data_IF_431170055818
#
_entry.id   IF_431170055818
#
_cell.length_a   1.000
_cell.length_b   1.000
_cell.length_c   1.000
_cell.angle_alpha   90.00
_cell.angle_beta   90.00
_cell.angle_gamma   90.00
#
_symmetry.space_group_name_H-M   'P 1'
#
loop_
_entity.id
_entity.type
_entity.pdbx_description
1 polymer ?
#
# COMPACT_ATOMS: atom_id res chain seq x y z
N UNK A 1 -20.28 -25.35 -1.46
CA UNK A 1 -19.07 -25.76 -1.71
C UNK A 1 -18.12 -24.41 -2.94
N UNK A 2 -18.51 -23.00 -2.52
CA UNK A 2 -17.62 -22.14 -3.08
C UNK A 2 -17.37 -21.42 -2.06
N UNK A 3 -16.22 -21.44 -1.75
CA UNK A 3 -15.67 -20.36 -0.66
C UNK A 3 -14.12 -20.29 -0.61
N UNK A 4 -13.52 -21.41 -0.18
CA UNK A 4 -11.70 -21.55 -0.16
C UNK A 4 -11.41 -21.12 -1.54
N UNK A 5 -11.51 -21.12 -2.66
CA UNK A 5 -10.67 -20.67 -3.80
C UNK A 5 -11.14 -19.15 -4.15
N UNK A 6 -12.45 -18.53 -3.80
CA UNK A 6 -12.21 -16.86 -3.88
C UNK A 6 -11.51 -16.56 -2.66
N UNK A 7 -11.77 -17.18 -1.08
CA UNK A 7 -11.08 -16.26 -0.29
C UNK A 7 -9.51 -16.54 -0.85
N UNK A 8 -8.92 -17.26 -0.83
CA UNK A 8 -7.16 -17.94 -1.25
C UNK A 8 -6.90 -16.99 -2.59
N UNK A 9 -7.97 -16.55 -3.50
CA UNK A 9 -7.64 -15.40 -4.51
C UNK A 9 -7.40 -13.89 -3.66
N UNK A 10 -8.71 -13.85 -2.61
CA UNK A 10 -8.64 -12.27 -1.81
C UNK A 10 -7.67 -12.34 -0.98
N UNK A 11 -7.05 -12.96 -0.49
CA UNK A 11 -5.73 -13.09 0.54
C UNK A 11 -4.44 -12.59 -0.70
N UNK A 12 -4.80 -13.04 -1.64
CA UNK A 12 -3.39 -13.75 -2.59
C UNK A 12 -2.96 -12.27 -3.08
N UNK A 13 -4.35 -11.37 -3.78
CA UNK A 13 -4.58 -10.29 -4.55
C UNK A 13 -4.32 -8.87 -3.45
N UNK A 14 -4.44 -9.05 -1.90
CA UNK A 14 -4.22 -7.87 -1.13
C UNK A 14 -3.00 -7.98 -0.40
N UNK A 15 -2.03 -9.18 -0.31
CA UNK A 15 -1.16 -9.27 -0.28
C UNK A 15 -0.05 -8.95 -1.17
N UNK A 16 -0.20 -9.34 -2.29
CA UNK A 16 0.26 -8.60 -3.11
C UNK A 16 0.09 -7.05 -3.33
N UNK A 17 -1.17 -6.48 -3.43
CA UNK A 17 -1.07 -5.27 -3.89
C UNK A 17 -0.16 -4.13 -2.31
N UNK A 18 -0.46 -4.92 -1.24
CA UNK A 18 0.06 -4.21 -0.12
C UNK A 18 1.87 -4.49 -0.37
N UNK A 19 2.68 -5.32 -0.44
CA UNK A 19 3.79 -5.61 -0.82
C UNK A 19 4.36 -4.61 -2.06
N UNK A 20 3.62 -4.20 -2.70
CA UNK A 20 4.28 -3.40 -4.04
C UNK A 20 3.55 -2.01 -3.43
N UNK A 21 2.80 -1.84 -2.53
CA UNK A 21 2.25 -0.26 -1.94
C UNK A 21 3.26 -0.18 -0.85
N UNK A 22 4.03 -0.90 0.23
CA UNK A 22 4.78 -1.13 1.22
C UNK A 22 5.83 -0.61 0.13
N UNK A 23 6.76 -1.09 -0.87
CA UNK A 23 7.85 -0.58 -1.54
C UNK A 23 8.08 0.31 -2.31
N UNK A 24 7.04 1.15 -2.81
CA UNK A 24 6.51 2.31 -3.27
C UNK A 24 6.57 3.05 -2.20
N UNK A 25 5.84 3.23 -1.22
CA UNK A 25 6.20 3.89 0.84
C UNK A 25 7.53 4.28 0.72
N UNK A 26 8.62 2.94 0.81
CA UNK A 26 9.41 2.96 0.78
C UNK A 26 10.99 3.73 -0.06
N UNK A 27 10.67 3.70 -0.87
CA UNK A 27 10.91 4.60 -2.22
C UNK A 27 10.92 5.70 -1.91
N UNK A 28 9.36 5.91 -1.92
CA UNK A 28 9.30 7.18 -1.92
C UNK A 28 9.45 8.27 -0.19
N UNK A 29 9.51 7.18 0.72
CA UNK A 29 10.16 7.92 2.15
C UNK A 29 11.69 7.73 2.32
N UNK A 30 11.49 7.05 1.29
CA UNK A 30 13.51 6.44 1.31
C UNK A 30 14.46 7.96 1.61
N UNK A 31 13.68 9.28 1.51
CA UNK A 31 14.37 10.53 2.07
C UNK A 31 14.12 11.46 2.42
N UNK A 32 12.97 11.06 3.15
CA UNK A 32 11.70 11.73 4.13
C UNK A 32 12.05 14.02 4.00
N UNK A 33 13.53 14.17 4.60
CA UNK A 33 13.86 15.30 4.58
C UNK A 33 14.53 15.83 3.43
N UNK A 34 15.37 14.46 2.63
CA UNK A 34 15.88 14.64 1.35
C UNK A 34 14.94 14.76 0.21
N UNK A 35 14.07 14.11 0.35
CA UNK A 35 13.14 13.73 -0.62
C UNK A 35 11.90 15.41 -0.79
N UNK A 36 11.74 15.47 0.12
CA UNK A 36 10.99 16.54 0.05
C UNK A 36 11.95 17.99 -0.62
N UNK A 37 13.41 18.18 0.02
CA UNK A 37 14.54 18.93 -0.65
C UNK A 37 14.78 18.71 -1.88
N UNK A 38 14.81 17.39 -2.60
CA UNK A 38 14.90 16.84 -3.98
C UNK A 38 13.67 17.44 -4.75
N UNK A 39 12.20 17.58 -4.32
CA UNK A 39 10.74 17.91 -4.77
C UNK A 39 10.94 19.32 -4.26
N UNK A 40 11.38 20.45 -3.59
CA UNK A 40 12.09 21.33 -3.73
C UNK A 40 12.80 22.36 -4.80
N UNK A 41 13.51 21.12 -5.37
CA UNK A 41 15.39 21.17 -6.11
C UNK A 41 14.16 20.83 -7.68
N UNK A 42 12.91 20.59 -7.63
CA UNK A 42 12.30 19.82 -8.87
C UNK A 42 12.91 18.34 -9.44
N UNK A 43 13.48 18.27 -8.63
CA UNK A 43 14.23 16.79 -9.04
C UNK A 43 13.12 16.01 -9.94
N UNK A 44 13.27 15.63 -11.00
CA UNK A 44 12.81 14.64 -11.50
C UNK A 44 12.11 12.79 -11.26
N UNK A 45 13.59 12.87 -10.39
CA UNK A 45 13.61 11.18 -10.20
C UNK A 45 12.27 11.44 -8.46
N UNK A 46 12.72 12.64 -8.02
CA UNK A 46 11.68 12.37 -6.74
C UNK A 46 10.33 12.85 -7.61
N UNK A 47 9.69 13.29 -8.53
CA UNK A 47 8.64 13.76 -8.27
C UNK A 47 8.33 12.53 -9.49
N UNK A 48 8.90 11.63 -9.84
CA UNK A 48 8.61 9.96 -10.56
C UNK A 48 8.49 8.90 -9.60
N UNK A 49 8.93 8.92 -8.39
CA UNK A 49 8.92 8.18 -7.12
C UNK A 49 7.40 8.59 -6.29
N UNK A 50 6.95 9.91 -6.65
CA UNK A 50 5.57 10.34 -5.87
C UNK A 50 4.68 10.02 -7.10
N UNK A 51 4.77 10.22 -8.43
CA UNK A 51 3.62 9.66 -8.95
C UNK A 51 3.67 8.49 -9.16
N UNK A 52 4.94 7.18 -8.89
CA UNK A 52 4.82 5.82 -9.08
C UNK A 52 3.78 5.64 -7.56
N UNK A 53 4.09 5.88 -6.70
CA UNK A 53 3.38 6.07 -4.92
C UNK A 53 2.31 6.18 -5.38
N UNK A 54 1.57 7.28 -6.10
CA UNK A 54 0.03 7.56 -5.99
C UNK A 54 -0.42 6.39 -7.21
N UNK A 55 0.09 6.08 -8.24
CA UNK A 55 -0.20 5.11 -9.19
C UNK A 55 -0.46 4.33 -8.17
N UNK A 56 0.74 3.15 -7.26
CA UNK A 56 0.51 1.60 -6.63
C UNK A 56 -0.40 2.12 -5.33
N UNK A 57 -0.84 3.38 -4.65
CA UNK A 57 -1.78 3.52 -3.83
C UNK A 57 -2.84 3.22 -4.48
N UNK A 58 -3.08 3.75 -6.04
CA UNK A 58 -4.62 3.95 -6.21
C UNK A 58 -5.05 2.47 -7.07
N UNK A 59 -4.27 1.73 -7.28
CA UNK A 59 -4.17 0.06 -7.85
C UNK A 59 -4.56 -0.52 -6.28
N UNK A 60 -3.82 -0.33 -5.17
CA UNK A 60 -4.12 -1.18 -3.73
C UNK A 60 -5.26 -0.79 -3.26
N UNK A 61 -5.84 0.38 -3.29
CA UNK A 61 -7.42 0.66 -3.18
C UNK A 61 -8.43 0.22 -4.17
N UNK A 62 -7.98 -0.02 -5.20
CA UNK A 62 -8.85 -0.61 -5.94
C UNK A 62 -9.17 -2.27 -5.41
N UNK A 63 -7.68 -2.68 -5.30
CA UNK A 63 -8.26 -4.26 -4.32
C UNK A 63 -8.34 -4.45 -3.29
N UNK A 64 -8.22 -3.81 -2.59
CA UNK A 64 -7.97 -3.99 -1.18
C UNK A 64 -10.28 -3.21 -1.04
N UNK A 65 -10.55 -2.65 -1.97
CA UNK A 65 -12.20 -2.08 -1.69
C UNK A 65 -13.00 -2.87 -2.92
N UNK A 66 -12.59 -4.09 -2.83
CA UNK A 66 -13.09 -4.64 -4.44
C UNK A 66 -14.81 -5.49 -3.76
N UNK A 67 -14.48 -6.25 -2.67
CA UNK A 67 -15.04 -6.90 -1.95
C UNK A 67 -14.79 -7.09 -0.76
N UNK A 68 -16.01 -7.14 0.31
CA UNK A 68 -15.82 -7.68 1.11
C UNK A 68 -14.81 -8.56 1.97
N UNK A 69 -14.67 -9.39 1.42
CA UNK A 69 -13.44 -10.70 1.72
C UNK A 69 -12.08 -10.08 1.80
N UNK A 70 -11.74 -8.99 0.94
CA UNK A 70 -10.77 -8.05 0.79
C UNK A 70 -10.25 -6.98 1.71
N UNK A 71 -11.44 -6.60 2.15
CA UNK A 71 -11.52 -5.75 3.11
C UNK A 71 -10.88 -6.15 4.58
N UNK A 72 -11.56 -7.17 4.62
CA UNK A 72 -11.86 -8.54 6.07
C UNK A 72 -10.15 -9.00 5.97
N UNK A 73 -9.18 -8.85 5.19
CA UNK A 73 -7.85 -9.38 4.55
C UNK A 73 -6.97 -8.08 5.47
N UNK A 74 -7.57 -6.78 4.66
CA UNK A 74 -6.85 -5.72 4.87
C UNK A 74 -6.52 -5.57 6.57
N UNK A 75 -8.13 -5.63 6.76
CA UNK A 75 -7.93 -5.61 9.00
C UNK A 75 -6.96 -6.83 9.22
N UNK A 76 -7.21 -7.87 8.67
CA UNK A 76 -6.52 -9.51 9.36
C UNK A 76 -4.59 -9.05 9.31
N UNK A 77 -4.63 -8.25 8.23
CA UNK A 77 -2.93 -8.31 8.23
C UNK A 77 -2.38 -6.68 8.33
N UNK A 78 -3.63 -6.17 8.83
CA UNK A 78 -3.16 -4.88 9.12
C UNK A 78 -2.68 -5.15 10.70
N UNK A 79 -3.70 -5.82 11.44
CA UNK A 79 -4.13 -6.26 12.97
C UNK A 79 -2.56 -7.14 13.32
N UNK A 80 -2.34 -7.51 12.03
CA UNK A 80 -0.72 -8.75 12.75
C UNK A 80 0.32 -7.44 12.11
N UNK A 81 0.39 -6.33 12.19
CA UNK A 81 1.57 -5.76 12.33
C UNK A 81 1.39 -5.14 13.28
N UNK A 82 3.11 -5.18 14.10
CA UNK A 82 3.46 -4.13 15.08
C UNK A 82 2.88 -2.70 14.81
N UNK A 83 3.02 -1.97 16.20
CA UNK A 83 2.25 -0.76 16.28
C UNK A 83 3.37 -0.07 15.45
N UNK A 84 4.54 0.36 15.39
CA UNK A 84 5.29 0.90 14.88
C UNK A 84 5.03 0.50 13.22
N UNK A 85 5.34 -0.35 12.81
CA UNK A 85 4.86 -0.77 11.61
C UNK A 85 3.25 -0.37 10.87
N UNK A 86 2.23 -0.92 11.49
CA UNK A 86 1.45 -0.29 11.32
C UNK A 86 1.52 1.26 11.02
N UNK A 87 1.84 2.17 12.08
CA UNK A 87 2.21 3.68 11.82
C UNK A 87 2.71 3.94 10.62
N UNK A 88 4.06 3.10 10.32
CA UNK A 88 4.67 3.89 8.92
C UNK A 88 3.76 3.30 8.10
N UNK A 89 3.47 1.71 7.50
CA UNK A 89 2.61 1.15 6.47
C UNK A 89 1.85 1.74 6.02
N UNK A 90 0.88 2.18 7.31
CA UNK A 90 -0.84 2.87 6.91
C UNK A 90 -2.12 2.25 6.14
N UNK A 91 -1.56 0.74 5.79
CA UNK A 91 -2.46 0.42 5.39
C UNK A 91 -4.16 0.57 5.14
N UNK A 92 -4.51 0.74 6.33
CA UNK A 92 -6.41 1.05 6.87
C UNK A 92 -6.38 2.47 6.05
N UNK A 93 -5.46 3.30 5.96
CA UNK A 93 -5.73 4.67 4.98
C UNK A 93 -6.17 4.18 3.40
N UNK A 94 -5.77 2.70 3.11
CA UNK A 94 -6.30 2.18 1.52
C UNK A 94 -7.79 2.03 1.17
N UNK A 95 -8.74 2.50 2.69
CA UNK A 95 -9.98 2.40 2.66
C UNK A 95 -10.65 3.78 2.71
N UNK A 96 -10.04 5.12 2.91
CA UNK A 96 -10.23 6.54 2.48
C UNK A 96 -10.45 6.75 1.00
#
# INVERSE_FOLDING_TARGET
MADSSVQANAEHEVRDALARYKVALMYAHYRNWWHKLLMWLDDDEAKQADSALSKVEAEARSVVRRSEDHRQYLYLVSSLQLDYVRERDKFLSLLD
#
